data_IF_364805908417
#
_entry.id   IF_364805908417
#
_cell.length_a   1.000
_cell.length_b   1.000
_cell.length_c   1.000
_cell.angle_alpha   90.00
_cell.angle_beta   90.00
_cell.angle_gamma   90.00
#
_symmetry.space_group_name_H-M   'P 1'
#
loop_
_entity.id
_entity.type
_entity.pdbx_description
1 polymer ?
#
# COMPACT_ATOMS: atom_id res chain seq x y z
N UNK A 1 11.85 4.29 23.10
CA UNK A 1 12.52 3.58 24.01
C UNK A 1 13.51 4.55 24.37
N UNK A 2 14.27 4.11 25.14
CA UNK A 2 14.76 5.19 26.35
C UNK A 2 16.04 5.48 25.54
N UNK A 3 16.98 6.79 25.42
CA UNK A 3 18.70 6.59 24.30
C UNK A 3 19.54 5.63 24.94
N UNK A 4 19.39 5.24 26.32
CA UNK A 4 20.02 4.23 26.60
C UNK A 4 20.43 3.01 26.70
N UNK A 5 19.38 2.51 25.99
CA UNK A 5 18.75 1.05 25.57
C UNK A 5 19.27 0.83 24.25
N UNK A 6 19.51 2.28 23.21
CA UNK A 6 19.76 1.76 21.78
C UNK A 6 21.36 1.75 21.78
N UNK A 7 21.96 2.79 22.59
CA UNK A 7 23.71 2.53 22.35
C UNK A 7 23.77 1.45 23.35
N UNK A 8 22.89 0.64 23.67
CA UNK A 8 23.66 -1.30 24.09
C UNK A 8 23.09 -2.24 22.55
N UNK A 9 22.63 -1.83 21.43
CA UNK A 9 22.18 -2.48 20.65
C UNK A 9 23.87 -2.45 20.05
N UNK A 10 24.10 -4.22 19.55
CA UNK A 10 25.49 -4.12 18.73
C UNK A 10 25.38 -3.77 17.14
N UNK A 11 26.05 -2.99 17.01
CA UNK A 11 26.00 -2.74 15.19
C UNK A 11 25.19 -3.85 14.20
N UNK A 12 25.84 -4.64 13.91
CA UNK A 12 25.38 -5.66 13.23
C UNK A 12 24.43 -6.31 13.39
N UNK A 13 23.73 -6.31 14.29
CA UNK A 13 22.03 -6.11 14.81
C UNK A 13 20.64 -5.11 13.93
N UNK A 14 21.73 -3.93 14.35
CA UNK A 14 21.34 -2.56 13.98
C UNK A 14 21.13 -2.64 12.14
N UNK A 15 22.41 -3.42 11.72
CA UNK A 15 22.73 -3.30 9.73
C UNK A 15 21.86 -4.24 9.52
N UNK A 16 21.54 -5.68 10.72
CA UNK A 16 20.61 -6.48 10.35
C UNK A 16 19.10 -6.24 9.82
N UNK A 17 18.54 -5.02 10.98
CA UNK A 17 17.82 -4.44 10.97
C UNK A 17 17.54 -3.47 9.60
N UNK A 18 18.41 -2.84 9.56
CA UNK A 18 18.52 -2.09 8.24
C UNK A 18 18.24 -3.08 7.19
N UNK A 19 19.04 -3.83 6.99
CA UNK A 19 18.97 -4.96 5.59
C UNK A 19 17.08 -5.85 5.62
N UNK A 20 16.93 -6.04 6.77
CA UNK A 20 15.26 -6.53 7.11
C UNK A 20 14.18 -5.78 6.48
N UNK A 21 14.01 -4.32 6.43
CA UNK A 21 12.95 -3.83 5.47
C UNK A 21 13.58 -3.83 4.19
N UNK A 22 14.36 -3.78 3.78
CA UNK A 22 14.49 -4.06 2.59
C UNK A 22 14.70 -5.22 1.42
N UNK A 23 15.29 -6.31 2.39
CA UNK A 23 15.91 -7.35 1.40
C UNK A 23 15.30 -8.67 1.91
N UNK A 24 15.10 -9.86 1.31
CA UNK A 24 14.55 -10.85 1.76
C UNK A 24 15.91 -11.66 2.91
N UNK A 25 16.14 -11.47 3.72
CA UNK A 25 17.11 -12.40 4.62
C UNK A 25 16.75 -13.92 4.87
N UNK A 26 17.76 -14.55 4.92
CA UNK A 26 17.68 -16.11 5.01
C UNK A 26 17.92 -16.48 6.71
N UNK A 27 17.17 -17.25 7.31
CA UNK A 27 16.86 -17.56 8.58
C UNK A 27 17.96 -18.34 9.02
N UNK A 28 18.81 -18.47 8.47
CA UNK A 28 19.95 -19.25 8.79
C UNK A 28 21.26 -18.12 9.50
N UNK A 29 20.97 -17.07 8.29
CA UNK A 29 21.60 -15.49 8.46
C UNK A 29 21.58 -14.94 10.34
N UNK A 30 19.95 -14.80 10.44
CA UNK A 30 19.59 -14.46 11.74
C UNK A 30 19.96 -15.23 12.53
N UNK A 31 19.50 -16.58 13.01
CA UNK A 31 19.99 -17.62 13.57
C UNK A 31 22.01 -17.03 14.00
N UNK A 32 22.86 -17.33 13.33
CA UNK A 32 24.24 -16.83 12.87
C UNK A 32 24.30 -15.52 13.86
N UNK A 33 23.60 -14.75 13.61
CA UNK A 33 23.57 -13.09 14.30
C UNK A 33 23.68 -13.46 15.89
N UNK A 34 22.53 -14.03 16.18
CA UNK A 34 21.58 -14.21 17.08
C UNK A 34 22.68 -14.95 18.13
N UNK A 35 22.97 -16.00 18.04
CA UNK A 35 23.76 -16.87 17.79
C UNK A 35 25.21 -16.33 18.75
N UNK A 36 26.03 -15.66 17.54
CA UNK A 36 27.08 -14.50 18.16
C UNK A 36 26.56 -13.36 18.98
N UNK A 37 25.86 -13.37 19.06
CA UNK A 37 25.42 -12.16 19.79
C UNK A 37 24.82 -12.34 21.33
N UNK A 38 24.88 -14.08 21.35
CA UNK A 38 24.02 -14.38 23.10
C UNK A 38 23.11 -14.48 22.40
N UNK A 39 22.16 -13.76 21.98
CA UNK A 39 20.27 -13.57 22.36
C UNK A 39 19.93 -15.29 22.06
N UNK A 40 19.01 -15.45 23.13
CA UNK A 40 18.40 -16.78 23.43
C UNK A 40 17.43 -16.73 22.43
N UNK A 41 16.92 -17.74 21.62
CA UNK A 41 15.66 -17.74 20.82
C UNK A 41 15.20 -19.07 20.23
N UNK A 42 14.06 -18.96 20.29
CA UNK A 42 13.17 -20.48 19.99
C UNK A 42 12.50 -20.47 18.30
N UNK A 43 12.07 -21.73 17.89
CA UNK A 43 11.50 -21.71 16.62
C UNK A 43 9.98 -22.13 17.00
N UNK A 44 8.81 -21.30 16.31
CA UNK A 44 7.49 -21.39 16.88
C UNK A 44 6.94 -21.64 15.49
N UNK A 45 5.42 -22.43 15.35
CA UNK A 45 5.13 -22.56 14.45
C UNK A 45 4.89 -23.82 13.91
N UNK A 46 4.41 -24.60 13.33
CA UNK A 46 4.36 -25.65 11.77
C UNK A 46 5.00 -24.86 10.23
N UNK A 47 5.67 -24.83 9.83
CA UNK A 47 5.94 -24.76 8.47
C UNK A 47 5.15 -24.63 7.64
N UNK A 48 5.13 -23.71 6.76
CA UNK A 48 3.87 -23.40 5.72
C UNK A 48 3.32 -24.56 5.08
N UNK A 49 1.83 -24.11 4.84
CA UNK A 49 1.66 -25.12 4.40
C UNK A 49 1.97 -25.80 2.96
N UNK A 50 2.60 -25.45 2.26
CA UNK A 50 3.40 -25.56 0.96
C UNK A 50 4.65 -26.48 1.11
N UNK A 51 5.25 -26.58 2.55
CA UNK A 51 6.67 -27.27 2.51
C UNK A 51 7.88 -27.02 2.84
N UNK A 52 7.73 -25.88 2.18
CA UNK A 52 8.82 -24.84 1.20
C UNK A 52 9.25 -23.95 2.23
N UNK A 53 9.18 -24.05 3.68
CA UNK A 53 9.33 -22.95 4.50
C UNK A 53 9.95 -23.54 5.88
N UNK A 54 10.80 -23.57 6.24
CA UNK A 54 11.33 -23.97 7.17
C UNK A 54 11.18 -23.37 8.60
N UNK A 55 9.78 -24.10 9.75
CA UNK A 55 9.39 -22.94 11.12
C UNK A 55 10.56 -22.48 11.63
N UNK A 56 10.26 -21.31 11.91
CA UNK A 56 10.85 -20.16 13.00
C UNK A 56 11.61 -18.93 12.31
N UNK A 57 11.02 -18.78 10.80
CA UNK A 57 11.17 -17.36 10.10
C UNK A 57 11.03 -16.06 10.86
N UNK A 58 9.58 -16.14 12.04
CA UNK A 58 9.64 -15.21 12.90
C UNK A 58 10.92 -14.64 13.65
N UNK A 59 11.92 -15.46 13.66
CA UNK A 59 13.22 -15.06 14.41
C UNK A 59 13.87 -14.05 13.27
N UNK A 60 13.68 -14.10 12.06
CA UNK A 60 14.41 -13.03 11.01
C UNK A 60 13.52 -11.45 11.68
N UNK A 61 12.22 -11.67 12.02
CA UNK A 61 11.81 -10.63 12.27
C UNK A 61 11.80 -10.24 13.69
N UNK A 62 12.01 -10.76 14.76
CA UNK A 62 12.07 -10.67 16.06
C UNK A 62 13.42 -10.23 15.90
N UNK A 63 14.61 -10.44 15.51
CA UNK A 63 16.07 -10.19 15.41
C UNK A 63 15.95 -8.60 14.64
N UNK A 64 15.31 -8.34 14.03
CA UNK A 64 15.21 -7.13 13.13
C UNK A 64 14.55 -6.43 13.98
N UNK A 65 13.62 -6.16 15.02
CA UNK A 65 13.08 -5.44 16.01
C UNK A 65 13.71 -4.95 16.91
N UNK A 66 14.35 -6.10 17.18
CA UNK A 66 15.65 -5.72 18.90
C UNK A 66 16.54 -4.25 18.26
N UNK A 67 16.84 -4.71 16.77
CA UNK A 67 17.85 -3.76 15.63
C UNK A 67 17.00 -2.27 15.32
N UNK A 68 16.18 -2.34 15.05
CA UNK A 68 15.08 -1.06 14.50
C UNK A 68 15.22 -0.14 15.56
N UNK A 69 15.55 -0.10 16.85
CA UNK A 69 15.16 1.21 17.90
C UNK A 69 16.24 1.86 17.45
N UNK A 70 17.54 1.53 17.09
CA UNK A 70 18.71 2.10 16.98
C UNK A 70 18.93 1.97 15.02
N UNK A 71 18.32 1.58 14.35
CA UNK A 71 18.44 1.79 13.02
C UNK A 71 17.49 2.98 12.20
N UNK A 72 16.15 2.90 12.74
CA UNK A 72 15.14 3.94 12.29
C UNK A 72 15.14 4.83 13.13
N UNK A 73 14.93 6.13 12.62
CA UNK A 73 14.36 7.75 13.61
C UNK A 73 12.79 7.92 13.59
N UNK A 74 12.58 7.37 11.93
CA UNK A 74 10.48 7.36 11.99
C UNK A 74 10.24 6.42 12.69
N UNK A 75 9.16 6.70 13.75
CA UNK A 75 8.14 5.85 13.98
C UNK A 75 6.67 6.42 13.96
N UNK A 76 5.90 5.43 14.15
CA UNK A 76 4.61 5.55 14.36
C UNK A 76 3.94 4.81 15.99
N UNK A 77 3.05 4.99 16.24
CA UNK A 77 2.38 4.30 17.26
C UNK A 77 1.41 3.49 17.43
N UNK A 78 1.57 2.38 17.58
CA UNK A 78 0.04 1.24 17.85
C UNK A 78 -0.41 1.25 19.80
N UNK A 79 -1.42 1.93 19.85
CA UNK A 79 -2.25 1.20 21.04
C UNK A 79 -2.95 -0.07 20.87
N UNK A 80 -2.54 -1.19 21.78
CA UNK A 80 -3.61 -2.15 21.63
C UNK A 80 -4.18 -2.52 23.29
N UNK A 81 -5.54 -2.72 22.73
CA UNK A 81 -6.40 -3.07 24.06
C UNK A 81 -6.88 -4.27 24.28
N UNK A 82 -6.78 -5.36 24.92
CA UNK A 82 -6.68 -6.82 25.03
C UNK A 82 -8.17 -6.86 25.61
N UNK A 83 -9.19 -7.88 25.25
CA UNK A 83 -10.05 -8.38 26.22
C UNK A 83 -9.40 -9.99 27.14
N UNK A 84 -10.25 -9.52 28.06
CA UNK A 84 -10.08 -11.23 28.92
C UNK A 84 -10.06 -12.31 27.80
N UNK A 85 -9.22 -13.37 28.18
CA UNK A 85 -9.18 -14.66 27.41
C UNK A 85 -9.88 -15.67 26.91
N UNK A 86 -10.73 -15.42 27.93
CA UNK A 86 -12.64 -16.17 28.20
C UNK A 86 -13.47 -15.54 26.96
N UNK A 87 -13.00 -14.31 26.42
CA UNK A 87 -13.91 -13.59 25.63
C UNK A 87 -13.37 -13.86 23.97
N UNK A 88 -12.65 -14.67 24.20
CA UNK A 88 -12.07 -14.97 22.36
C UNK A 88 -12.79 -16.10 21.88
N UNK A 89 -13.61 -15.77 20.61
CA UNK A 89 -14.17 -15.96 19.91
C UNK A 89 -15.33 -15.93 20.11
N UNK A 90 -16.27 -14.68 20.93
CA UNK A 90 -17.30 -14.30 20.99
C UNK A 90 -17.31 -12.90 20.32
N UNK A 91 -18.25 -12.37 19.97
CA UNK A 91 -18.37 -10.90 19.36
C UNK A 91 -18.22 -9.91 20.28
N UNK A 92 -17.16 -9.00 19.94
CA UNK A 92 -17.43 -7.67 20.76
C UNK A 92 -17.80 -6.71 20.57
N UNK A 93 -18.00 -5.78 22.03
CA UNK A 93 -19.00 -4.96 22.46
C UNK A 93 -18.15 -3.60 22.73
N UNK A 94 -18.25 -3.34 21.20
CA UNK A 94 -17.80 -2.06 20.79
C UNK A 94 -18.60 -0.75 19.97
N UNK A 95 -18.68 0.27 21.30
CA UNK A 95 -19.63 1.31 20.74
C UNK A 95 -19.35 1.92 19.74
N UNK A 96 -19.57 2.05 18.40
CA UNK A 96 -19.23 2.62 17.13
C UNK A 96 -19.53 3.85 16.98
N UNK A 97 -20.50 4.63 17.83
CA UNK A 97 -20.29 6.09 17.73
C UNK A 97 -19.27 6.43 18.56
N UNK A 98 -18.65 6.56 19.97
CA UNK A 98 -17.91 6.50 20.40
C UNK A 98 -16.28 6.67 20.22
N UNK A 99 -16.22 5.17 18.74
CA UNK A 99 -15.31 5.02 17.63
C UNK A 99 -15.01 6.59 17.08
N UNK A 100 -16.31 6.91 16.17
CA UNK A 100 -16.43 8.01 15.17
C UNK A 100 -16.14 8.92 16.14
N UNK A 101 -16.23 9.40 17.45
CA UNK A 101 -16.32 10.88 18.15
C UNK A 101 -14.88 10.93 18.56
N UNK A 102 -14.02 9.63 19.32
CA UNK A 102 -13.13 9.57 19.36
C UNK A 102 -11.79 9.92 18.13
N UNK A 103 -12.31 8.91 16.78
CA UNK A 103 -11.32 9.02 16.48
C UNK A 103 -11.54 10.86 15.28
N UNK A 104 -12.76 11.53 15.48
CA UNK A 104 -12.72 12.82 14.53
C UNK A 104 -11.93 13.71 15.43
N UNK A 105 -12.14 13.78 17.03
CA UNK A 105 -11.19 14.40 17.49
C UNK A 105 -9.43 14.41 17.52
N UNK A 106 -9.34 13.05 17.39
CA UNK A 106 -7.45 13.31 17.28
C UNK A 106 -7.40 13.00 15.79
N UNK A 107 -7.95 13.19 15.03
CA UNK A 107 -7.38 12.95 13.42
C UNK A 107 -6.62 14.18 13.03
N UNK A 108 -5.70 14.67 12.19
CA UNK A 108 -4.75 13.65 11.58
C UNK A 108 -4.03 13.02 12.62
N UNK A 109 -3.65 12.85 13.40
CA UNK A 109 -2.65 12.70 14.65
C UNK A 109 -2.68 10.88 14.84
N UNK A 110 -4.12 10.95 15.13
CA UNK A 110 -4.57 9.31 14.90
C UNK A 110 -5.30 8.73 13.75
N UNK A 111 -4.52 7.80 13.11
CA UNK A 111 -5.37 7.47 11.94
C UNK A 111 -5.74 5.70 12.01
N UNK A 112 -6.56 5.38 10.72
CA UNK A 112 -6.49 4.63 10.28
C UNK A 112 -7.98 3.82 11.78
N UNK A 113 -8.35 4.67 12.50
CA UNK A 113 -9.71 4.37 13.63
C UNK A 113 -10.95 3.86 13.02
N UNK A 114 -11.53 4.49 11.89
CA UNK A 114 -12.84 4.35 11.09
C UNK A 114 -12.61 4.69 9.64
N UNK A 115 -13.27 4.01 9.11
CA UNK A 115 -13.45 3.97 7.48
C UNK A 115 -14.71 5.63 7.63
N UNK A 116 -14.34 6.94 7.37
CA UNK A 116 -15.16 8.41 7.07
C UNK A 116 -16.17 7.82 5.80
N UNK A 117 -15.71 7.15 4.87
CA UNK A 117 -16.65 7.49 3.51
C UNK A 117 -17.28 5.95 3.50
N UNK A 118 -17.14 5.17 4.11
CA UNK A 118 -17.83 4.05 3.93
C UNK A 118 -18.76 3.42 5.29
N UNK A 119 -18.11 4.59 6.50
CA UNK A 119 -19.10 4.76 7.59
C UNK A 119 -18.84 3.54 8.52
N UNK A 120 -17.52 2.96 8.55
CA UNK A 120 -17.26 1.71 9.39
C UNK A 120 -15.72 2.09 10.35
N UNK A 121 -16.23 1.02 11.47
CA UNK A 121 -15.26 1.10 12.18
C UNK A 121 -14.09 -0.05 11.84
N UNK A 122 -13.06 0.71 11.77
CA UNK A 122 -11.56 -0.20 11.43
C UNK A 122 -10.55 -1.10 12.25
N UNK A 123 -10.57 0.10 13.47
CA UNK A 123 -9.84 -0.89 14.32
C UNK A 123 -10.15 -1.61 15.49
N UNK A 124 -11.37 -2.13 15.02
CA UNK A 124 -12.03 -3.00 15.88
C UNK A 124 -11.29 -4.69 14.87
N UNK A 125 -11.09 -5.98 15.06
CA UNK A 125 -10.41 -7.03 14.33
C UNK A 125 -11.76 -7.94 14.35
N UNK A 126 -11.65 -8.19 13.23
CA UNK A 126 -12.69 -9.29 12.71
C UNK A 126 -12.28 -10.60 13.23
N UNK A 127 -11.25 -10.76 13.62
CA UNK A 127 -10.21 -12.37 13.81
C UNK A 127 -10.89 -12.55 15.40
N UNK A 128 -11.30 -14.21 15.70
CA UNK A 128 -11.87 -13.98 17.00
C UNK A 128 -10.90 -13.86 18.04
N UNK A 129 -9.64 -13.77 18.11
CA UNK A 129 -8.48 -12.91 19.26
C UNK A 129 -8.57 -12.06 20.06
N UNK A 130 -7.94 -12.23 20.82
CA UNK A 130 -7.46 -11.48 22.52
C UNK A 130 -7.29 -9.94 22.00
N UNK A 131 -7.48 -9.17 20.53
CA UNK A 131 -7.16 -7.81 20.72
C UNK A 131 -8.76 -7.50 20.33
N UNK A 132 -9.11 -6.81 21.32
CA UNK A 132 -10.24 -5.50 21.80
C UNK A 132 -10.39 -4.41 20.38
N UNK A 133 -8.96 -3.64 20.42
CA UNK A 133 -9.35 -2.72 19.51
C UNK A 133 -7.95 -2.07 19.06
N UNK A 134 -7.13 -1.76 18.26
CA UNK A 134 -6.06 -1.04 18.15
C UNK A 134 -5.66 0.11 17.39
N UNK A 135 -5.46 1.22 18.15
CA UNK A 135 -5.54 2.06 18.08
C UNK A 135 -3.63 2.70 17.24
N UNK A 136 -4.08 3.61 15.86
CA UNK A 136 -2.80 3.56 15.60
C UNK A 136 -2.15 5.43 15.06
N UNK A 137 -1.17 5.80 15.20
CA UNK A 137 -1.13 7.29 14.62
C UNK A 137 0.50 7.52 15.20
N UNK A 138 0.50 8.44 15.29
CA UNK A 138 1.77 9.05 15.35
C UNK A 138 2.56 9.65 16.58
N UNK A 139 1.35 10.27 17.31
CA UNK A 139 1.78 10.00 18.87
C UNK A 139 1.01 9.20 19.51
N UNK A 140 1.68 8.75 20.66
CA UNK A 140 1.52 7.40 21.36
C UNK A 140 0.48 8.01 22.64
N UNK A 141 0.41 9.48 22.81
CA UNK A 141 -0.42 9.61 24.29
C UNK A 141 -1.24 10.02 23.20
N UNK A 142 -1.61 10.47 22.29
CA UNK A 142 -2.81 10.75 21.37
C UNK A 142 -3.65 9.59 21.09
N UNK A 143 -3.20 8.25 20.85
CA UNK A 143 -3.69 6.75 20.81
C UNK A 143 -4.09 6.32 21.69
N UNK A 144 -3.07 6.51 23.42
CA UNK A 144 -4.46 6.07 24.30
C UNK A 144 -5.61 7.05 24.95
N UNK A 145 -5.33 8.45 24.31
CA UNK A 145 -6.48 9.05 24.89
C UNK A 145 -7.58 8.63 23.94
N UNK A 146 -7.36 8.81 22.65
CA UNK A 146 -8.45 7.84 21.53
C UNK A 146 -9.12 6.42 22.14
N UNK A 147 -8.01 5.38 22.83
CA UNK A 147 -8.52 4.33 23.17
C UNK A 147 -9.24 3.96 24.41
N UNK A 148 -8.97 5.44 25.20
CA UNK A 148 -9.31 5.55 26.43
C UNK A 148 -11.03 6.14 26.59
N UNK A 149 -10.70 6.75 25.01
CA UNK A 149 -12.79 7.07 25.29
C UNK A 149 -13.48 6.34 24.26
N UNK A 150 -12.54 5.21 23.43
CA UNK A 150 -13.61 4.63 23.35
C UNK A 150 -14.84 3.63 24.25
N UNK A 151 -15.98 3.75 23.93
CA UNK A 151 -16.86 2.93 25.06
C UNK A 151 -16.97 1.44 24.15
N UNK A 152 -16.59 0.23 25.24
CA UNK A 152 -16.63 -0.98 25.03
C UNK A 152 -17.12 -2.04 26.36
N UNK A 153 -16.68 -3.10 26.19
CA UNK A 153 -16.47 -4.42 26.98
C UNK A 153 -15.39 -4.06 27.48
N UNK A 154 -14.53 -4.64 29.25
CA UNK A 154 -13.71 -4.18 30.14
C UNK A 154 -12.94 -4.58 29.21
N UNK A 155 -11.64 -3.75 29.05
CA UNK A 155 -10.30 -3.76 28.53
C UNK A 155 -9.48 -4.52 29.60
N UNK A 156 -9.13 -5.82 29.32
CA UNK A 156 -8.27 -6.68 30.55
C UNK A 156 -6.81 -5.81 30.74
N UNK A 157 -5.89 -5.41 29.88
CA UNK A 157 -4.52 -5.00 29.91
C UNK A 157 -4.61 -4.06 28.43
N UNK A 158 -3.55 -3.03 28.13
CA UNK A 158 -3.29 -2.33 26.89
C UNK A 158 -1.50 -2.34 27.03
N UNK A 159 -1.08 -1.97 25.81
CA UNK A 159 0.35 -1.49 25.69
C UNK A 159 0.24 -0.83 24.16
N UNK A 160 1.20 0.20 24.33
CA UNK A 160 1.64 0.72 23.23
C UNK A 160 2.98 0.00 23.09
N UNK A 161 3.38 0.51 21.71
CA UNK A 161 4.09 -0.61 20.80
C UNK A 161 4.64 1.32 19.79
N UNK A 162 5.74 1.01 19.86
CA UNK A 162 6.61 1.58 18.90
C UNK A 162 6.01 0.89 17.37
N UNK A 163 6.19 1.02 16.26
CA UNK A 163 6.20 0.57 14.97
C UNK A 163 6.71 1.31 13.98
N UNK A 164 7.52 1.11 13.07
CA UNK A 164 7.28 1.67 11.76
C UNK A 164 6.03 1.35 10.45
N UNK A 165 5.17 0.87 10.90
CA UNK A 165 3.94 0.58 9.91
C UNK A 165 3.45 1.88 10.11
N UNK A 166 3.26 2.48 8.52
CA UNK A 166 2.97 3.28 8.30
C UNK A 166 3.76 4.73 7.69
N UNK A 167 5.36 4.17 8.41
CA UNK A 167 6.14 4.78 7.67
C UNK A 167 6.68 4.38 6.52
N UNK A 168 7.71 5.11 5.53
CA UNK A 168 8.23 4.54 4.45
C UNK A 168 9.46 4.16 4.30
N UNK A 169 10.11 3.53 5.82
CA UNK A 169 11.02 3.12 5.70
C UNK A 169 11.47 2.11 5.38
N UNK A 170 10.77 1.11 4.72
CA UNK A 170 10.76 0.21 3.43
C UNK A 170 11.13 -0.01 2.22
N UNK A 171 10.79 1.54 1.70
CA UNK A 171 10.43 2.02 0.17
C UNK A 171 11.61 2.52 -0.17
N UNK A 172 12.40 1.91 -1.40
CA UNK A 172 13.68 2.74 -2.11
C UNK A 172 13.47 3.04 -2.74
N UNK A 173 13.85 4.50 -3.58
CA UNK A 173 13.23 5.12 -4.57
C UNK A 173 14.00 3.99 -5.94
N UNK A 174 13.08 3.83 -6.70
CA UNK A 174 13.85 2.84 -8.18
C UNK A 174 13.63 3.72 -9.54
N UNK A 175 13.96 2.86 -10.64
CA UNK A 175 14.41 3.76 -11.49
C UNK A 175 13.18 2.24 -12.14
N UNK A 176 12.33 2.57 -13.36
CA UNK A 176 11.57 1.89 -13.80
C UNK A 176 13.02 0.72 -14.92
N UNK A 177 13.28 -0.37 -14.63
CA UNK A 177 13.90 -1.25 -15.82
C UNK A 177 14.77 -1.72 -14.51
N UNK A 178 15.00 -1.03 -13.37
CA UNK A 178 16.56 -1.44 -13.04
C UNK A 178 15.94 -2.18 -11.24
N UNK A 179 15.03 -2.92 -11.21
CA UNK A 179 14.09 -3.12 -9.97
C UNK A 179 14.80 -4.48 -9.29
N UNK A 180 15.48 -4.61 -8.18
CA UNK A 180 15.68 -6.45 -8.18
C UNK A 180 14.32 -6.84 -7.17
N UNK A 181 13.99 -8.55 -7.72
CA UNK A 181 13.31 -9.09 -6.88
C UNK A 181 13.10 -8.73 -5.12
N UNK A 182 11.65 -8.64 -4.87
CA UNK A 182 11.01 -9.07 -3.21
C UNK A 182 12.08 -7.21 -2.56
N UNK A 183 12.27 -6.49 -3.56
CA UNK A 183 12.47 -5.27 -2.45
C UNK A 183 10.99 -4.14 -2.79
N UNK A 184 10.96 -3.55 -1.79
CA UNK A 184 9.81 -2.12 -1.91
C UNK A 184 10.29 -1.18 -2.36
N UNK A 185 9.57 -0.80 -3.12
CA UNK A 185 10.52 0.89 -4.41
C UNK A 185 9.12 1.78 -4.47
N UNK A 186 9.52 3.33 -4.57
CA UNK A 186 8.95 3.96 -5.00
C UNK A 186 9.29 4.64 -6.29
N UNK A 187 8.90 4.46 -7.51
CA UNK A 187 8.82 4.92 -8.62
C UNK A 187 7.76 5.85 -9.34
N UNK A 188 8.63 6.76 -10.06
CA UNK A 188 7.74 7.68 -10.77
C UNK A 188 7.46 7.03 -12.38
N UNK A 189 6.69 7.23 -13.36
CA UNK A 189 6.09 7.18 -14.11
C UNK A 189 4.81 7.96 -14.73
N UNK A 190 4.90 7.50 -16.42
CA UNK A 190 3.24 7.86 -16.89
C UNK A 190 2.80 6.54 -17.39
N UNK A 191 1.68 5.92 -17.39
CA UNK A 191 0.99 5.49 -17.65
C UNK A 191 0.25 4.99 -19.12
N UNK A 192 0.74 3.97 -19.96
CA UNK A 192 0.85 3.91 -21.33
C UNK A 192 -0.27 3.09 -21.70
N UNK A 193 -1.58 2.25 -20.80
CA UNK A 193 -2.32 1.96 -21.72
C UNK A 193 -3.79 1.79 -20.55
N UNK A 194 -4.66 1.48 -20.94
CA UNK A 194 -6.09 2.09 -19.91
C UNK A 194 -5.64 0.66 -19.27
N UNK A 195 -5.99 0.89 -17.87
CA UNK A 195 -5.89 -0.32 -16.76
C UNK A 195 -7.12 -1.40 -17.29
N UNK A 196 -6.57 -2.69 -16.36
CA UNK A 196 -7.20 -3.63 -17.12
C UNK A 196 -7.96 -4.80 -16.13
N UNK A 197 -9.03 -5.07 -15.31
CA UNK A 197 -9.64 -5.80 -14.43
C UNK A 197 -9.59 -7.02 -15.07
N UNK A 198 -8.79 -7.85 -14.38
CA UNK A 198 -8.64 -9.47 -14.77
C UNK A 198 -9.33 -10.31 -13.74
N UNK A 199 -9.25 -11.87 -13.98
CA UNK A 199 -10.29 -12.76 -12.93
C UNK A 199 -9.36 -12.59 -11.80
N UNK A 200 -10.07 -12.25 -10.96
CA UNK A 200 -9.83 -12.04 -9.43
C UNK A 200 -9.97 -11.04 -8.89
N UNK A 201 -10.63 -9.97 -9.82
CA UNK A 201 -10.89 -8.82 -9.56
C UNK A 201 -9.63 -7.68 -9.02
N UNK A 202 -8.45 -8.56 -9.48
CA UNK A 202 -6.97 -7.49 -9.76
C UNK A 202 -6.92 -6.44 -10.50
N UNK A 203 -6.28 -5.28 -10.41
CA UNK A 203 -6.55 -4.51 -11.54
C UNK A 203 -5.01 -4.04 -12.34
N UNK A 204 -4.67 -4.26 -13.40
CA UNK A 204 -3.23 -4.34 -13.69
C UNK A 204 -3.22 -2.55 -14.55
N UNK A 205 -1.99 -2.10 -14.11
CA UNK A 205 -1.81 -0.93 -14.84
C UNK A 205 -0.26 -0.92 -15.07
N UNK A 206 -0.14 -0.82 -16.93
CA UNK A 206 1.46 -0.71 -16.92
C UNK A 206 2.03 1.00 -16.77
N UNK A 207 2.98 1.66 -16.29
CA UNK A 207 3.67 2.27 -16.82
C UNK A 207 5.04 2.27 -16.82
N UNK A 208 5.15 3.79 -17.64
CA UNK A 208 6.48 3.72 -18.32
C UNK A 208 7.47 4.98 -17.73
N UNK A 209 8.82 4.72 -17.67
CA UNK A 209 9.80 5.95 -17.36
C UNK A 209 9.31 7.05 -17.95
N UNK A 210 9.32 8.31 -17.27
CA UNK A 210 8.84 9.73 -17.69
C UNK A 210 9.41 10.20 -19.13
N UNK A 211 10.42 10.05 -20.00
CA UNK A 211 11.21 9.86 -20.96
C UNK A 211 10.60 8.45 -21.91
N UNK A 212 9.31 8.11 -21.83
CA UNK A 212 8.49 7.73 -22.82
C UNK A 212 8.43 6.82 -23.51
N UNK A 213 9.24 5.49 -23.61
CA UNK A 213 8.82 4.16 -24.24
C UNK A 213 9.57 3.15 -23.51
N UNK A 214 9.86 2.50 -23.38
CA UNK A 214 10.89 1.28 -22.43
C UNK A 214 11.93 1.51 -21.70
N UNK A 215 11.78 0.78 -20.92
CA UNK A 215 10.97 -0.79 -20.54
C UNK A 215 9.32 0.16 -19.25
N UNK A 216 8.52 -0.80 -19.63
CA UNK A 216 7.32 -0.73 -18.88
C UNK A 216 7.06 -1.65 -18.05
N UNK A 217 6.91 -0.98 -16.51
CA UNK A 217 6.80 -1.78 -15.04
C UNK A 217 4.94 -1.95 -15.14
N UNK A 218 4.89 -3.40 -14.97
CA UNK A 218 3.19 -3.49 -14.59
C UNK A 218 3.10 -3.46 -12.96
N UNK A 219 2.38 -2.67 -12.90
CA UNK A 219 1.78 -2.80 -11.25
C UNK A 219 0.41 -3.03 -11.82
N UNK A 220 -0.07 -3.79 -10.20
CA UNK A 220 -0.86 -4.80 -10.13
C UNK A 220 -1.74 -4.20 -8.48
N UNK A 221 -3.01 -3.49 -8.57
CA UNK A 221 -3.71 -3.48 -6.93
C UNK A 221 -4.47 -4.85 -6.93
N UNK A 222 -4.32 -5.33 -5.85
CA UNK A 222 -4.66 -6.97 -5.67
C UNK A 222 -6.53 -6.68 -5.29
N UNK A 223 -7.04 -7.58 -4.95
CA UNK A 223 -8.09 -7.88 -4.51
C UNK A 223 -7.61 -8.38 -2.69
N UNK A 224 -8.33 -7.77 -1.75
CA UNK A 224 -9.76 -7.61 -1.86
C UNK A 224 -9.51 -5.91 -1.67
N UNK A 225 -8.37 -4.71 -2.00
CA UNK A 225 -7.93 -3.51 -1.78
C UNK A 225 -9.04 -2.69 -1.75
N UNK A 226 -10.79 -2.58 -2.27
CA UNK A 226 -11.80 -2.18 -2.31
C UNK A 226 -11.59 -0.49 -3.53
N UNK A 227 -11.46 0.43 -2.61
CA UNK A 227 -11.68 1.77 -3.57
C UNK A 227 -10.21 1.94 -4.04
N UNK A 228 -9.27 1.38 -3.25
CA UNK A 228 -8.19 1.72 -4.01
C UNK A 228 -7.72 0.89 -5.51
N UNK A 229 -8.41 -0.06 -5.47
CA UNK A 229 -8.42 -0.45 -6.98
C UNK A 229 -9.23 0.32 -8.15
N UNK A 230 -10.57 0.93 -7.32
CA UNK A 230 -10.83 1.90 -7.89
C UNK A 230 -10.62 2.89 -8.80
N UNK A 231 -9.15 3.91 -7.59
CA UNK A 231 -8.54 4.55 -8.15
C UNK A 231 -7.79 4.53 -8.87
N UNK A 232 -7.00 2.53 -9.22
CA UNK A 232 -5.99 2.46 -9.88
C UNK A 232 -7.09 2.18 -11.61
N UNK A 233 -8.09 2.06 -11.90
CA UNK A 233 -8.62 1.50 -12.86
C UNK A 233 -9.26 2.99 -13.29
N UNK A 234 -9.53 3.64 -12.68
CA UNK A 234 -9.58 5.36 -12.88
C UNK A 234 -8.68 6.16 -13.70
N UNK A 235 -7.24 5.16 -13.51
CA UNK A 235 -6.11 6.46 -14.12
C UNK A 235 -6.12 5.88 -15.80
N UNK A 236 -5.74 6.80 -16.82
CA UNK A 236 -6.05 6.79 -18.48
C UNK A 236 -4.62 7.38 -18.67
N UNK A 237 -4.03 6.65 -19.76
CA UNK A 237 -2.73 6.70 -20.78
C UNK A 237 -2.65 8.53 -20.89
N UNK A 238 -1.08 8.36 -20.10
CA UNK A 238 -0.45 10.18 -20.05
C UNK A 238 -0.84 10.26 -18.71
N UNK A 239 -1.56 9.72 -17.78
CA UNK A 239 -1.77 10.45 -15.98
C UNK A 239 0.19 10.05 -15.71
N UNK A 240 0.71 10.94 -15.00
CA UNK A 240 1.37 11.12 -14.29
C UNK A 240 1.36 10.60 -13.05
N UNK A 241 2.21 9.20 -12.19
CA UNK A 241 2.06 8.67 -11.13
C UNK A 241 3.41 8.24 -10.07
N UNK A 242 2.95 8.44 -9.21
CA UNK A 242 3.90 7.79 -8.29
C UNK A 242 3.73 6.65 -7.66
N UNK A 243 4.34 5.47 -8.05
CA UNK A 243 3.75 4.10 -7.45
C UNK A 243 4.76 3.48 -6.24
N UNK A 244 3.95 3.37 -4.92
CA UNK A 244 5.04 2.37 -4.52
C UNK A 244 4.20 0.63 -4.43
N UNK A 245 5.25 0.10 -3.65
CA UNK A 245 5.36 -1.33 -3.52
C UNK A 245 6.01 -2.58 -3.69
N UNK A 246 6.04 -3.53 -3.50
CA UNK A 246 6.65 -4.73 -3.71
C UNK A 246 7.09 -5.28 -5.23
N UNK A 247 8.21 -4.70 -5.50
CA UNK A 247 9.02 -5.74 -6.82
C UNK A 247 8.74 -6.96 -6.95
N UNK A 248 8.30 -7.78 -7.49
CA UNK A 248 8.41 -9.47 -7.58
C UNK A 248 8.39 -9.89 -9.34
N UNK A 249 9.46 -10.91 -8.91
CA UNK A 249 9.64 -11.64 -10.29
C UNK A 249 9.10 -12.79 -10.14
N UNK A 250 8.21 -13.37 -11.00
CA UNK A 250 7.84 -14.58 -11.03
C UNK A 250 8.30 -15.61 -12.01
N UNK A 251 9.60 -16.54 -11.48
CA UNK A 251 10.40 -17.52 -12.50
C UNK A 251 9.38 -18.52 -12.83
N UNK A 252 8.10 -18.90 -12.06
CA UNK A 252 7.11 -20.17 -12.82
C UNK A 252 6.81 -19.89 -14.45
N UNK A 253 7.41 -18.23 -14.81
CA UNK A 253 6.60 -18.10 -16.16
C UNK A 253 7.83 -18.27 -17.73
N UNK A 254 7.33 -18.24 -18.83
CA UNK A 254 8.23 -18.32 -20.16
C UNK A 254 8.49 -16.93 -19.79
N UNK A 255 8.44 -15.99 -19.65
CA UNK A 255 8.56 -14.87 -19.72
C UNK A 255 8.63 -14.11 -18.18
N UNK A 256 9.85 -14.10 -17.85
CA UNK A 256 9.56 -13.16 -16.01
C UNK A 256 9.56 -11.98 -15.87
N UNK A 257 8.53 -11.38 -16.13
CA UNK A 257 8.36 -10.39 -16.01
C UNK A 257 8.11 -9.54 -14.75
N UNK A 258 8.92 -8.66 -14.59
CA UNK A 258 8.66 -8.36 -12.39
C UNK A 258 7.21 -7.81 -12.72
N UNK A 259 6.52 -7.67 -11.38
CA UNK A 259 5.12 -6.98 -11.31
C UNK A 259 5.59 -5.69 -9.80
N UNK A 260 5.11 -4.89 -9.88
CA UNK A 260 4.75 -4.04 -9.06
C UNK A 260 3.41 -4.11 -7.81
N UNK A 261 3.22 -5.02 -6.79
CA UNK A 261 2.73 -5.12 -5.92
C UNK A 261 1.99 -3.69 -5.20
N UNK A 262 1.07 -2.94 -6.09
CA UNK A 262 0.52 -1.82 -5.39
C UNK A 262 0.25 -1.87 -4.17
N UNK A 263 0.80 -0.84 -3.00
CA UNK A 263 0.17 -0.65 -1.77
C UNK A 263 0.07 1.18 -1.58
N UNK A 264 0.39 1.91 -2.68
CA UNK A 264 0.25 3.54 -2.38
C UNK A 264 0.38 3.80 -4.00
N UNK A 265 -0.45 5.20 -4.10
CA UNK A 265 -0.33 5.61 -5.60
C UNK A 265 -0.56 6.81 -5.39
N UNK A 266 0.44 7.60 -5.44
CA UNK A 266 -0.05 9.39 -5.60
C UNK A 266 -0.40 9.66 -6.84
N UNK A 267 -1.01 10.05 -7.12
CA UNK A 267 -1.91 11.06 -8.87
C UNK A 267 -0.47 12.29 -8.52
N UNK A 268 0.25 12.39 -9.73
CA UNK A 268 1.05 13.86 -10.14
C UNK A 268 0.60 14.96 -11.21
N UNK A 269 0.23 14.26 -12.26
CA UNK A 269 -0.89 14.99 -13.60
C UNK A 269 -1.80 14.38 -13.85
N UNK A 270 -2.86 14.79 -14.50
CA UNK A 270 -3.82 14.12 -15.23
C UNK A 270 -4.12 14.25 -16.45
N UNK A 271 -4.47 13.62 -17.32
CA UNK A 271 -4.68 13.63 -18.34
C UNK A 271 -6.30 14.52 -18.97
N UNK A 272 -6.33 15.68 -18.56
CA UNK A 272 -7.75 16.32 -18.13
C UNK A 272 -8.79 16.61 -19.60
N UNK A 273 -8.08 16.35 -20.71
CA UNK A 273 -8.61 16.27 -22.00
C UNK A 273 -8.31 14.94 -23.02
N UNK A 274 -8.97 14.56 -24.11
CA UNK A 274 -9.09 13.95 -24.88
C UNK A 274 -9.52 14.53 -26.37
N UNK A 275 -8.94 14.23 -27.53
CA UNK A 275 -8.94 14.49 -28.42
C UNK A 275 -10.09 13.56 -29.69
N UNK A 276 -11.17 14.20 -30.36
CA UNK A 276 -12.07 13.23 -30.07
C UNK A 276 -12.59 13.68 -32.37
N UNK A 277 -13.21 12.93 -32.25
CA UNK A 277 -14.20 13.01 -33.80
C UNK A 277 -14.68 14.81 -33.45
N UNK A 278 -14.93 15.80 -34.42
CA UNK A 278 -15.96 17.24 -34.38
C UNK A 278 -17.02 16.53 -34.09
N UNK A 279 -18.24 17.42 -33.85
CA UNK A 279 -19.89 17.13 -33.77
C UNK A 279 -19.56 18.40 -35.01
N UNK A 280 -20.82 17.75 -36.05
CA UNK A 280 -21.39 18.91 -37.08
C UNK A 280 -21.70 20.44 -36.28
N UNK A 281 -21.44 21.35 -36.70
CA UNK A 281 -21.79 22.45 -36.01
C UNK A 281 -23.21 22.89 -36.87
N UNK A 282 -23.79 22.31 -37.97
CA UNK A 282 -25.00 22.15 -38.00
C UNK A 282 -26.04 21.14 -37.90
N UNK A 283 -25.18 20.13 -37.43
CA UNK A 283 -26.66 19.05 -37.03
C UNK A 283 -25.98 18.09 -35.96
N UNK A 284 -25.18 18.58 -34.89
CA UNK A 284 -24.37 17.94 -34.31
C UNK A 284 -24.07 16.48 -34.26
N UNK A 285 -24.17 15.81 -35.68
CA UNK A 285 -23.99 14.38 -35.77
C UNK A 285 -22.48 14.77 -35.86
N UNK A 286 -21.72 13.15 -35.02
CA UNK A 286 -20.72 12.86 -35.32
C UNK A 286 -19.66 12.65 -36.87
N UNK A 287 -19.00 13.64 -37.38
CA UNK A 287 -18.21 13.92 -38.37
C UNK A 287 -17.50 12.31 -38.56
N UNK A 288 -17.48 12.36 -39.69
CA UNK A 288 -16.70 11.34 -40.57
C UNK A 288 -15.30 11.86 -41.30
N UNK A 289 -14.03 11.14 -40.94
CA UNK A 289 -13.00 11.59 -41.47
C UNK A 289 -13.05 11.65 -42.93
N UNK A 290 -12.18 12.85 -43.75
CA UNK A 290 -12.59 13.08 -45.12
C UNK A 290 -11.40 12.17 -45.72
N UNK A 291 -10.34 11.98 -45.44
CA UNK A 291 -9.09 11.41 -46.15
C UNK A 291 -7.89 12.06 -44.98
N UNK A 292 -6.95 11.93 -45.50
CA UNK A 292 -5.87 11.89 -44.90
C UNK A 292 -5.31 13.59 -45.40
N UNK A 293 -4.84 14.17 -44.76
CA UNK A 293 -4.59 15.47 -44.37
C UNK A 293 -5.98 16.05 -44.44
N UNK A 294 -7.40 15.71 -45.75
CA UNK A 294 -8.22 16.50 -45.42
C UNK A 294 -9.52 16.94 -44.36
N UNK A 295 -9.26 16.82 -43.05
CA UNK A 295 -10.37 17.02 -41.89
C UNK A 295 -11.42 15.92 -41.56
N UNK A 296 -12.41 16.51 -41.89
CA UNK A 296 -13.79 15.80 -41.05
C UNK A 296 -15.26 16.20 -42.23
N UNK A 297 -16.03 15.80 -42.72
CA UNK A 297 -16.69 15.62 -43.10
C UNK A 297 -18.39 15.08 -42.36
N UNK A 298 -18.94 16.35 -42.41
CA UNK A 298 -20.73 15.88 -42.03
C UNK A 298 -21.02 14.92 -43.04
N UNK A 299 -21.73 13.63 -43.41
CA UNK A 299 -22.66 12.44 -44.07
C UNK A 299 -23.39 13.03 -44.55
N UNK A 300 -24.27 13.99 -43.44
CA UNK A 300 -25.48 14.33 -43.82
C UNK A 300 -25.45 16.34 -44.51
N UNK A 301 -24.94 16.48 -44.10
CA UNK A 301 -25.17 17.91 -44.41
C UNK A 301 -23.66 18.36 -45.40
N UNK A 302 -22.77 18.00 -45.69
CA UNK A 302 -21.39 18.34 -46.00
C UNK A 302 -20.59 18.98 -45.66
N UNK A 303 -21.02 19.46 -44.38
CA UNK A 303 -20.04 20.51 -43.63
C UNK A 303 -19.15 20.10 -43.03
N UNK A 304 -18.01 20.79 -43.47
CA UNK A 304 -16.38 20.56 -43.22
C UNK A 304 -15.60 20.69 -41.79
N UNK A 305 -14.69 20.13 -41.25
CA UNK A 305 -14.37 20.56 -39.84
C UNK A 305 -12.63 20.24 -40.57
N UNK A 306 -11.51 21.35 -39.70
CA UNK A 306 -10.16 20.86 -40.39
C UNK A 306 -9.50 20.17 -39.40
N UNK A 307 -10.39 19.60 -38.15
CA UNK A 307 -9.07 18.84 -37.28
C UNK A 307 -10.40 17.85 -36.38
N UNK A 308 -9.75 17.23 -35.13
CA UNK A 308 -10.29 16.62 -34.23
C UNK A 308 -10.47 17.51 -33.13
N UNK A 309 -11.42 18.11 -32.33
CA UNK A 309 -11.17 18.83 -31.52
C UNK A 309 -11.35 17.98 -29.80
N UNK A 310 -10.76 18.89 -28.91
CA UNK A 310 -10.23 18.76 -27.53
C UNK A 310 -11.45 19.08 -26.78
N UNK A 311 -11.92 18.31 -26.24
CA UNK A 311 -12.88 18.36 -25.48
C UNK A 311 -12.46 17.71 -24.11
N UNK A 312 -13.22 17.95 -22.95
CA UNK A 312 -12.83 17.41 -21.43
C UNK A 312 -12.96 15.80 -20.95
N UNK A 313 -12.02 15.10 -20.47
CA UNK A 313 -12.26 14.11 -20.47
C UNK A 313 -13.22 13.83 -18.86
N UNK A 314 -14.19 13.21 -18.73
CA UNK A 314 -15.07 12.63 -17.56
C UNK A 314 -14.32 11.98 -16.87
N UNK A 315 -13.76 12.31 -15.56
CA UNK A 315 -13.01 11.57 -14.56
C UNK A 315 -14.39 11.72 -13.44
N UNK A 316 -14.56 10.57 -12.89
CA UNK A 316 -14.88 10.46 -11.53
C UNK A 316 -14.10 9.64 -10.57
#
# INVERSE_FOLDING_TARGET
IPSAVTAAIPEPVVRFARQAVHERLSLETAITLADRQGYPHAAFGTGGADGDEAPGRGRIGALAAIGAAAAFDDWTAAHISYRALDRCGTPRSVDAESVFTAANAAYPVVWDTVDREAGEVVCVPHAPGPILHGIRGDDPAACRRVAAAIESEPVERAATFHTNQGTDVHLRDGTIGDLADGTCYRVSGVVTGEPESRRGGHVHVDVAAASGATPVLRAVAFAPTGRFRGHVRALRPGDRVTLCGEYEVRTDRLDPTGTLKLEKLAVRDLVETTSTTPPCPSCERTMSSAGRDQGYRCRACATTAPGKVTVPLDRE
#
